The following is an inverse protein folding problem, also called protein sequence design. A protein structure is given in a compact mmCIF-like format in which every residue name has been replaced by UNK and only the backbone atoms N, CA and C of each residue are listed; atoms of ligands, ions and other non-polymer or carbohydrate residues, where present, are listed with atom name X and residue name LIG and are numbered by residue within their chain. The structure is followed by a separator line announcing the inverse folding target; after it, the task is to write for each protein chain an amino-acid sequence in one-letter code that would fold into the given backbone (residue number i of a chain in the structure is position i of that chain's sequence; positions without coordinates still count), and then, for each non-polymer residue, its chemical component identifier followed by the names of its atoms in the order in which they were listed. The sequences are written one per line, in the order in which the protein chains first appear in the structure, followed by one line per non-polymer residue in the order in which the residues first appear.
data_IF_382097851912
#
_entry.id   IF_382097851912
#
_cell.length_a   1.000
_cell.length_b   1.000
_cell.length_c   1.000
_cell.angle_alpha   90.00
_cell.angle_beta   90.00
_cell.angle_gamma   90.00
#
_symmetry.space_group_name_H-M   'P 1'
#
loop_
_entity.id
_entity.type
_entity.pdbx_description
1 polymer ?
#
# COMPACT_ATOMS: atom_id res chain seq x y z
N UNK A 1 11.45 -17.82 0.11
CA UNK A 1 9.93 -17.12 0.10
C UNK A 1 9.72 -16.59 -1.76
N UNK A 2 8.89 -16.79 -1.87
CA UNK A 2 8.36 -15.72 -3.74
C UNK A 2 9.14 -14.78 -3.47
N UNK A 3 8.67 -13.98 -2.73
CA UNK A 3 8.82 -12.33 -2.58
C UNK A 3 9.82 -11.93 -2.83
N UNK A 4 11.09 -12.89 -1.87
CA UNK A 4 12.41 -12.75 -1.42
C UNK A 4 13.24 -12.73 -2.75
N UNK A 5 12.36 -14.24 -3.90
CA UNK A 5 12.84 -14.14 -5.70
C UNK A 5 12.65 -12.64 -5.97
N UNK A 6 11.28 -12.50 -5.81
CA UNK A 6 11.06 -11.07 -6.40
C UNK A 6 11.42 -10.08 -6.35
N UNK A 7 12.06 -9.87 -5.04
CA UNK A 7 12.58 -8.71 -4.39
C UNK A 7 14.50 -8.73 -5.16
N UNK A 8 14.69 -10.34 -4.88
CA UNK A 8 16.69 -10.46 -5.32
C UNK A 8 16.84 -10.02 -6.73
N UNK A 9 15.20 -10.74 -7.70
CA UNK A 9 15.60 -10.50 -8.85
C UNK A 9 15.22 -9.05 -9.73
N UNK A 10 14.65 -7.74 -8.74
CA UNK A 10 14.65 -6.42 -8.92
C UNK A 10 15.80 -5.93 -8.23
N UNK A 11 16.37 -6.08 -7.21
CA UNK A 11 17.58 -6.00 -7.11
C UNK A 11 18.43 -6.19 -7.96
N UNK A 12 18.75 -7.04 -8.68
CA UNK A 12 19.92 -7.84 -9.75
C UNK A 12 19.66 -6.84 -10.63
N UNK A 13 18.49 -6.53 -11.27
CA UNK A 13 18.20 -6.11 -12.74
C UNK A 13 18.15 -4.26 -12.02
N UNK A 14 18.16 -3.91 -11.40
CA UNK A 14 18.19 -2.21 -10.92
C UNK A 14 20.02 -2.20 -10.06
N UNK A 15 20.52 -2.98 -9.28
CA UNK A 15 21.83 -2.98 -9.23
C UNK A 15 23.09 -2.99 -10.50
N UNK A 16 22.61 -3.68 -11.33
CA UNK A 16 23.53 -3.50 -12.47
C UNK A 16 23.69 -2.24 -13.41
N UNK A 17 23.03 -1.22 -12.97
CA UNK A 17 22.95 -0.02 -13.54
C UNK A 17 24.29 1.22 -13.01
N UNK A 18 25.19 0.42 -12.19
CA UNK A 18 26.13 1.22 -11.86
C UNK A 18 27.73 0.87 -12.01
N UNK A 19 28.23 -0.13 -12.80
CA UNK A 19 29.27 -0.40 -13.80
C UNK A 19 29.33 -0.65 -15.46
N UNK A 20 29.82 0.08 -15.77
CA UNK A 20 30.82 0.03 -17.21
C UNK A 20 30.30 -0.83 -18.05
N UNK A 21 28.65 -0.78 -18.60
CA UNK A 21 28.44 -1.55 -19.82
C UNK A 21 27.37 -0.97 -20.58
N UNK A 22 27.50 -0.44 -21.76
CA UNK A 22 27.11 0.08 -22.88
C UNK A 22 25.33 0.58 -23.05
N UNK A 23 24.24 -0.92 -21.90
CA UNK A 23 23.31 -1.23 -22.12
C UNK A 23 22.14 0.18 -21.82
N UNK A 24 21.55 0.63 -22.37
CA UNK A 24 20.63 1.87 -22.31
C UNK A 24 20.11 1.58 -21.26
N UNK A 25 20.69 1.83 -20.31
CA UNK A 25 19.77 2.56 -19.16
C UNK A 25 18.23 3.00 -19.17
N UNK A 26 17.39 1.48 -18.73
CA UNK A 26 16.21 1.53 -18.76
C UNK A 26 15.40 2.50 -18.09
N UNK A 27 15.26 3.98 -18.36
CA UNK A 27 14.59 4.86 -17.37
C UNK A 27 13.78 3.93 -16.18
N UNK A 28 14.02 4.74 -15.32
CA UNK A 28 13.27 3.51 -13.81
C UNK A 28 11.91 4.31 -14.22
N UNK A 29 11.43 5.27 -14.98
CA UNK A 29 10.01 5.65 -15.21
C UNK A 29 9.43 4.52 -15.95
N UNK A 30 10.16 3.87 -16.63
CA UNK A 30 9.26 2.70 -17.63
C UNK A 30 9.48 1.35 -17.44
N UNK A 31 10.07 1.47 -15.47
CA UNK A 31 9.88 -0.19 -15.14
C UNK A 31 8.30 -0.41 -14.59
N UNK A 32 7.46 -1.61 -14.33
CA UNK A 32 6.85 -1.54 -14.04
C UNK A 32 6.97 -1.50 -12.47
N UNK A 33 5.84 -0.60 -11.49
CA UNK A 33 5.43 -0.77 -10.07
C UNK A 33 5.09 -2.18 -9.84
N UNK A 34 5.61 -2.50 -8.85
CA UNK A 34 5.60 -3.66 -7.65
C UNK A 34 4.51 -3.42 -6.70
N UNK A 35 3.22 -3.83 -6.37
CA UNK A 35 2.56 -3.24 -5.37
C UNK A 35 2.64 -4.60 -4.58
N UNK A 36 3.28 -5.25 -3.22
CA UNK A 36 2.93 -5.83 -2.56
C UNK A 36 1.93 -5.45 -1.59
N UNK A 37 0.55 -6.20 -1.42
CA UNK A 37 -0.35 -5.60 -0.66
C UNK A 37 -0.30 -6.93 0.47
N UNK A 38 -0.41 -6.83 2.03
CA UNK A 38 -0.81 -7.62 2.79
C UNK A 38 -1.98 -7.09 3.70
N UNK A 39 -2.88 -8.12 3.91
CA UNK A 39 -4.01 -8.08 4.14
C UNK A 39 -3.91 -9.17 5.81
N UNK A 40 -4.37 -8.98 6.89
CA UNK A 40 -4.88 -9.48 7.70
C UNK A 40 -3.38 -9.15 8.41
N UNK A 41 -2.63 -8.33 8.34
CA UNK A 41 -1.35 -7.78 8.76
C UNK A 41 -0.91 -8.16 10.14
N UNK A 42 -1.53 -8.13 11.08
CA UNK A 42 -0.90 -8.83 12.36
C UNK A 42 -0.62 -10.61 12.30
N UNK A 43 -1.12 -10.94 11.58
CA UNK A 43 -0.88 -12.50 11.05
C UNK A 43 0.54 -12.49 10.60
N UNK A 44 0.96 -11.70 9.84
CA UNK A 44 2.47 -11.65 9.32
C UNK A 44 3.42 -10.31 9.69
N UNK A 45 2.83 -9.54 10.05
CA UNK A 45 3.49 -8.10 10.44
C UNK A 45 3.87 -7.73 11.86
N UNK A 46 3.33 -9.08 12.52
CA UNK A 46 3.94 -8.86 13.90
C UNK A 46 5.27 -8.57 14.48
N UNK A 47 5.70 -7.74 15.42
CA UNK A 47 6.99 -8.06 16.20
C UNK A 47 7.31 -9.64 16.28
N UNK A 48 7.14 -10.20 16.59
CA UNK A 48 7.45 -11.69 16.88
C UNK A 48 8.00 -12.33 15.58
N UNK A 49 7.37 -12.38 14.68
CA UNK A 49 7.30 -12.58 12.75
C UNK A 49 8.43 -12.06 12.60
N UNK A 50 8.86 -10.93 12.92
CA UNK A 50 9.50 -10.16 12.01
C UNK A 50 10.75 -9.77 12.95
N UNK A 51 11.63 -11.09 13.84
CA UNK A 51 12.33 -10.85 14.25
C UNK A 51 13.29 -10.98 13.31
N UNK A 52 14.54 -10.20 13.33
CA UNK A 52 15.87 -10.91 12.58
C UNK A 52 15.18 -10.12 10.69
N UNK A 53 16.28 -11.04 10.04
CA UNK A 53 16.11 -10.49 8.82
C UNK A 53 14.52 -10.69 7.92
N UNK A 54 13.71 -9.67 7.61
CA UNK A 54 12.32 -9.77 7.39
C UNK A 54 12.68 -8.80 6.08
N UNK A 55 11.90 -9.74 4.45
CA UNK A 55 11.41 -9.04 3.29
C UNK A 55 10.58 -8.00 3.48
N UNK A 56 9.48 -7.87 4.44
CA UNK A 56 8.94 -6.68 4.59
C UNK A 56 9.58 -5.16 4.79
N UNK A 57 10.31 -5.76 5.91
CA UNK A 57 11.78 -4.42 6.43
C UNK A 57 12.28 -3.53 5.46
N UNK A 58 12.64 -5.04 4.74
CA UNK A 58 13.51 -4.01 3.82
C UNK A 58 12.72 -3.82 2.39
N UNK A 59 11.41 -3.73 2.08
CA UNK A 59 10.49 -3.62 1.39
C UNK A 59 9.75 -1.91 2.07
N UNK A 60 10.00 -2.02 3.10
CA UNK A 60 9.75 -0.77 3.79
C UNK A 60 10.55 0.53 3.43
N UNK A 61 11.56 -0.05 3.29
CA UNK A 61 12.75 0.81 4.01
C UNK A 61 13.53 1.12 2.53
N UNK A 62 14.03 0.37 1.76
CA UNK A 62 14.07 0.78 0.38
C UNK A 62 13.65 0.19 -1.24
N UNK A 63 12.16 -0.23 -0.67
CA UNK A 63 11.43 -0.92 -2.00
C UNK A 63 11.28 0.46 -2.62
N UNK A 64 11.44 1.64 -2.17
CA UNK A 64 10.70 2.95 -3.46
C UNK A 64 12.42 3.15 -4.39
N UNK A 65 13.56 2.62 -4.28
CA UNK A 65 14.81 2.17 -5.08
C UNK A 65 14.26 1.15 -6.21
N UNK A 66 13.03 0.25 -5.80
CA UNK A 66 12.80 -0.87 -6.97
C UNK A 66 12.32 -0.64 -7.14
N UNK A 67 10.94 0.38 -7.37
CA UNK A 67 9.45 0.30 -7.78
C UNK A 67 9.27 -0.44 -6.67
N UNK A 68 8.80 -0.85 -5.49
CA UNK A 68 7.99 -1.90 -5.18
C UNK A 68 7.34 -0.87 -4.03
N UNK A 69 6.10 -1.13 -3.47
CA UNK A 69 5.41 -0.51 -2.87
C UNK A 69 5.04 -1.67 -1.90
N UNK A 70 4.71 -0.82 -0.53
CA UNK A 70 4.34 -1.93 0.49
C UNK A 70 2.67 -1.36 0.87
N UNK A 71 1.59 -1.97 0.87
CA UNK A 71 0.45 -1.63 1.09
C UNK A 71 0.08 -2.84 2.72
N UNK A 72 -0.83 -1.90 3.41
CA UNK A 72 -0.79 -2.61 4.92
C UNK A 72 -2.03 -2.61 5.23
N UNK A 73 -2.97 -3.40 5.27
CA UNK A 73 -4.51 -3.55 6.03
C UNK A 73 -4.66 -4.39 7.02
N UNK A 74 -5.18 -3.40 8.03
CA UNK A 74 -5.05 -4.00 9.10
C UNK A 74 -6.10 -3.40 10.17
N UNK A 75 -6.96 -4.52 11.15
CA UNK A 75 -7.99 -3.82 12.00
C UNK A 75 -7.31 -3.48 13.31
N UNK A 76 -5.89 -3.84 13.30
CA UNK A 76 -5.10 -3.87 14.90
C UNK A 76 -3.79 -3.80 14.07
N UNK A 77 -3.34 -1.83 14.38
CA UNK A 77 -2.55 -1.24 14.22
C UNK A 77 -1.54 -1.59 15.53
N UNK A 78 -2.05 -1.60 16.32
CA UNK A 78 -1.40 -1.98 18.05
C UNK A 78 -0.79 -3.07 18.17
N UNK A 79 -0.26 -4.18 16.71
CA UNK A 79 0.37 -4.94 17.57
C UNK A 79 1.16 -4.75 16.18
N UNK A 80 0.89 -4.07 14.90
CA UNK A 80 1.90 -4.20 14.40
C UNK A 80 3.80 -4.06 14.48
N UNK A 81 4.33 -4.69 14.01
CA UNK A 81 6.10 -3.80 14.47
C UNK A 81 6.08 -2.51 13.66
N UNK A 82 6.75 -2.00 14.62
CA UNK A 82 7.11 -0.44 14.51
C UNK A 82 7.81 0.30 13.70
N UNK A 83 9.00 -0.90 12.87
CA UNK A 83 9.82 -0.92 11.43
C UNK A 83 9.04 -0.73 10.97
N UNK A 84 7.96 -0.96 10.65
CA UNK A 84 7.15 -1.09 9.50
C UNK A 84 6.09 -0.10 9.53
N UNK A 85 5.07 0.16 10.67
CA UNK A 85 4.89 1.64 10.78
C UNK A 85 5.49 2.68 10.64
N UNK A 86 6.55 3.24 11.28
CA UNK A 86 7.57 3.99 11.01
C UNK A 86 7.77 4.35 9.70
N UNK A 87 7.55 3.68 8.64
CA UNK A 87 7.89 3.60 7.23
C UNK A 87 6.56 4.26 6.54
N UNK A 88 5.29 3.84 7.00
CA UNK A 88 4.51 4.38 6.30
C UNK A 88 4.70 5.99 6.05
N UNK A 89 4.20 5.92 4.86
CA UNK A 89 4.26 7.57 3.56
C UNK A 89 2.80 8.09 4.02
N UNK A 90 1.75 7.34 4.01
CA UNK A 90 0.63 7.12 3.62
C UNK A 90 -0.58 6.67 4.26
N UNK A 91 -1.58 6.92 5.24
CA UNK A 91 -2.14 6.45 5.91
C UNK A 91 -3.71 6.57 5.76
N UNK A 92 -4.89 5.79 5.76
CA UNK A 92 -6.25 5.75 5.37
C UNK A 92 -6.95 5.38 7.00
N UNK A 93 -7.18 6.64 7.79
CA UNK A 93 -7.08 5.18 8.94
C UNK A 93 -9.18 5.59 9.07
N UNK A 94 -9.46 4.55 9.05
CA UNK A 94 -11.49 4.48 9.01
C UNK A 94 -11.68 4.64 10.46
N UNK A 95 -12.55 4.40 10.22
CA UNK A 95 -13.66 4.26 12.05
C UNK A 95 -13.06 3.35 13.01
N UNK A 96 -12.47 3.62 14.07
CA UNK A 96 -11.85 2.84 15.22
C UNK A 96 -12.64 3.12 15.94
N UNK A 97 -13.07 1.62 17.12
CA UNK A 97 -14.37 1.66 18.44
C UNK A 97 -12.82 1.53 19.55
N UNK A 98 -11.77 0.62 19.14
CA UNK A 98 -11.23 0.71 19.99
C UNK A 98 -9.92 1.79 20.92
N UNK A 99 -9.71 1.78 22.08
CA UNK A 99 -9.10 3.18 22.58
C UNK A 99 -7.47 2.61 22.43
N UNK A 100 -7.29 1.51 22.44
CA UNK A 100 -6.19 0.99 22.06
C UNK A 100 -5.32 1.31 20.79
N UNK A 101 -6.34 0.82 20.00
CA UNK A 101 -6.33 1.13 18.20
C UNK A 101 -6.15 2.33 17.71
N UNK A 102 -7.00 3.60 18.59
CA UNK A 102 -7.12 5.08 18.53
C UNK A 102 -5.64 5.60 18.49
N UNK A 103 -5.38 5.22 20.17
CA UNK A 103 -3.90 5.52 20.13
C UNK A 103 -2.76 5.36 19.62
N UNK A 104 -2.37 3.77 18.94
CA UNK A 104 -1.75 3.32 17.63
C UNK A 104 -1.42 3.91 16.64
N UNK A 105 -3.05 4.39 16.47
CA UNK A 105 -2.84 5.19 15.19
C UNK A 105 -2.28 6.69 15.38
N UNK A 106 -2.57 7.06 16.45
CA UNK A 106 -2.03 8.66 16.53
C UNK A 106 -0.94 8.79 17.14
N UNK A 107 -0.13 7.33 17.31
CA UNK A 107 1.02 7.72 17.78
C UNK A 107 2.58 7.63 16.74
N UNK A 108 1.56 6.78 15.76
CA UNK A 108 2.06 6.43 14.60
C UNK A 108 2.07 6.86 13.20
N UNK A 109 0.93 8.14 13.68
CA UNK A 109 0.77 9.11 12.27
C UNK A 109 2.16 9.49 11.70
N UNK A 110 1.81 9.50 10.52
CA UNK A 110 3.20 10.42 9.45
C UNK A 110 2.94 12.11 9.84
N UNK A 111 1.86 12.80 10.60
CA UNK A 111 1.75 14.07 10.63
C UNK A 111 0.83 13.85 12.46
N UNK A 112 0.74 15.05 12.83
CA UNK A 112 0.33 15.02 14.12
C UNK A 112 -1.58 14.91 14.10
N UNK A 113 -2.07 14.06 14.71
CA UNK A 113 -3.60 13.77 14.68
C UNK A 113 -3.59 13.71 16.31
N UNK A 114 -3.14 14.29 16.82
CA UNK A 114 -3.40 14.51 18.26
C UNK A 114 -4.54 15.86 18.57
N UNK A 115 -5.82 15.08 19.45
CA UNK A 115 -7.29 15.61 19.03
C UNK A 115 -8.40 14.91 18.32
N UNK A 116 -7.71 14.04 17.70
CA UNK A 116 -8.57 13.54 16.55
C UNK A 116 -9.48 12.14 17.50
N UNK A 117 -9.19 11.79 18.85
CA UNK A 117 -9.82 10.62 18.92
C UNK A 117 -11.39 10.56 18.84
N UNK A 118 -11.48 11.55 18.94
CA UNK A 118 -13.34 11.80 19.28
C UNK A 118 -14.04 11.61 17.38
N UNK A 119 -13.07 11.86 16.50
CA UNK A 119 -13.47 11.90 15.20
C UNK A 119 -13.83 10.88 14.96
N UNK A 120 -12.00 9.57 14.84
CA UNK A 120 -12.19 8.33 14.78
C UNK A 120 -13.89 7.98 15.31
N UNK A 121 -14.19 7.69 16.43
CA UNK A 121 -15.23 7.14 17.40
C UNK A 121 -16.22 7.44 16.59
N UNK A 122 -16.39 8.99 16.15
CA UNK A 122 -17.84 8.99 15.31
C UNK A 122 -17.96 9.18 13.70
N UNK A 123 -16.81 8.91 13.35
CA UNK A 123 -16.60 8.70 11.55
C UNK A 123 -17.95 7.50 11.36
N UNK A 124 -18.89 8.19 10.28
CA UNK A 124 -19.98 7.14 9.41
C UNK A 124 -19.00 6.06 8.46
N UNK A 125 -19.55 5.44 8.03
CA UNK A 125 -19.34 4.12 6.96
C UNK A 125 -18.75 4.75 6.00
N UNK A 126 -17.50 4.82 5.52
CA UNK A 126 -16.69 5.13 4.28
C UNK A 126 -15.99 7.06 4.20
N UNK A 127 -16.45 7.14 5.68
CA UNK A 127 -15.41 8.33 5.80
C UNK A 127 -13.91 7.38 6.66
N UNK A 128 -12.84 8.71 6.16
CA UNK A 128 -11.74 8.64 6.62
C UNK A 128 -11.15 9.04 7.09
N UNK A 129 -9.71 9.20 8.06
CA UNK A 129 -8.86 10.89 7.74
C UNK A 129 -7.26 9.88 7.12
N UNK A 130 -7.40 10.55 6.25
CA UNK A 130 -5.89 10.60 5.49
C UNK A 130 -4.72 11.28 5.75
N UNK A 131 -3.67 10.59 6.33
CA UNK A 131 -2.83 11.28 6.56
C UNK A 131 -1.30 10.76 5.75
N UNK A 132 -0.62 11.82 5.33
CA UNK A 132 0.47 11.49 4.69
C UNK A 132 1.68 12.44 4.67
N UNK A 133 2.79 12.00 5.11
CA UNK A 133 4.28 12.72 5.20
C UNK A 133 4.94 13.90 4.30
N UNK A 134 3.89 14.28 3.55
CA UNK A 134 3.99 15.08 2.63
C UNK A 134 3.25 16.44 2.45
N UNK A 135 2.03 15.95 3.44
CA UNK A 135 1.07 17.22 4.26
C UNK A 135 1.23 17.53 5.35
N UNK A 136 0.85 18.51 5.76
CA UNK A 136 1.09 19.04 7.02
C UNK A 136 -0.16 18.95 8.03
N UNK A 137 -1.07 18.48 7.14
CA UNK A 137 -2.40 18.30 7.80
C UNK A 137 -2.95 17.17 7.55
N UNK A 138 -3.79 16.84 8.75
CA UNK A 138 -4.39 15.51 8.05
C UNK A 138 -6.15 16.08 6.99
N UNK A 139 -6.64 14.94 6.34
CA UNK A 139 -7.47 15.21 5.26
C UNK A 139 -8.77 14.37 5.68
N UNK A 140 -9.96 14.84 6.12
CA UNK A 140 -11.26 13.94 6.24
C UNK A 140 -11.34 14.21 4.96
N UNK A 141 -11.73 12.17 4.44
CA UNK A 141 -12.05 12.16 2.90
C UNK A 141 -13.42 11.18 3.40
N UNK A 142 -14.07 11.66 2.13
CA UNK A 142 -15.20 10.50 1.94
C UNK A 142 -15.06 9.56 0.35
N UNK A 143 -14.73 7.98 0.98
CA UNK A 143 -14.93 7.08 0.51
C UNK A 143 -15.93 6.66 -0.12
N UNK A 144 -16.19 6.79 -1.57
CA UNK A 144 -17.67 6.29 -2.12
C UNK A 144 -17.65 4.94 -2.72
N UNK A 145 -18.78 4.19 -2.46
CA UNK A 145 -19.00 2.75 -2.04
C UNK A 145 -18.49 2.50 -4.03
N UNK A 146 -17.96 0.91 -3.88
CA UNK A 146 -17.54 0.51 -4.84
C UNK A 146 -18.67 0.31 -6.13
N UNK A 147 -19.48 0.18 -5.94
CA UNK A 147 -20.69 -0.41 -6.96
C UNK A 147 -20.81 1.32 -7.79
N UNK A 148 -20.75 1.95 -7.16
CA UNK A 148 -21.06 3.63 -7.24
C UNK A 148 -19.84 3.91 -8.63
N UNK A 149 -18.88 3.63 -7.73
CA UNK A 149 -17.58 3.91 -8.83
C UNK A 149 -17.25 3.23 -9.91
N UNK A 150 -17.77 1.62 -9.47
CA UNK A 150 -17.22 0.67 -10.70
C UNK A 150 -18.66 0.83 -11.78
N UNK A 151 -19.77 1.33 -11.27
CA UNK A 151 -20.49 1.78 -12.66
C UNK A 151 -20.30 3.00 -13.42
N UNK A 152 -20.46 3.70 -13.17
CA UNK A 152 -19.47 5.04 -13.33
C UNK A 152 -17.97 5.18 -14.10
N UNK A 153 -17.36 3.84 -13.77
CA UNK A 153 -15.96 4.34 -14.39
C UNK A 153 -15.76 2.29 -15.40
N UNK A 154 -16.73 1.81 -15.67
CA UNK A 154 -16.96 0.50 -15.45
C UNK A 154 -16.13 0.43 -17.12
N UNK A 155 -16.43 1.44 -17.92
CA UNK A 155 -15.28 0.92 -18.86
C UNK A 155 -13.89 1.20 -18.91
N UNK A 156 -13.35 1.95 -17.55
CA UNK A 156 -11.94 2.04 -17.48
C UNK A 156 -11.48 0.49 -17.51
N UNK A 157 -12.01 -0.43 -17.12
CA UNK A 157 -12.10 -1.55 -16.41
C UNK A 157 -12.44 -2.79 -17.66
N UNK A 158 -12.64 -2.44 -18.39
CA UNK A 158 -12.92 -3.34 -19.37
C UNK A 158 -11.16 -3.66 -19.78
N UNK A 159 -10.66 -4.85 -20.15
CA UNK A 159 -10.08 -5.70 -20.16
C UNK A 159 -9.33 -5.20 -21.98
N UNK A 160 -8.40 -4.35 -21.95
CA UNK A 160 -8.07 -3.92 -23.43
C UNK A 160 -7.87 -4.95 -24.16
N UNK A 161 -8.54 -5.43 -25.37
CA UNK A 161 -8.05 -6.52 -26.19
C UNK A 161 -9.13 -7.26 -26.36
N UNK A 162 -10.34 -7.53 -26.45
CA UNK A 162 -11.61 -8.49 -26.36
C UNK A 162 -12.21 -7.95 -28.03
N UNK A 163 -11.74 -8.33 -29.24
CA UNK A 163 -12.23 -8.12 -29.91
C UNK A 163 -13.58 -9.14 -29.67
N UNK A 164 -14.59 -8.58 -30.22
CA UNK A 164 -16.26 -8.90 -30.30
C UNK A 164 -16.19 -10.37 -31.20
N UNK A 165 -16.09 -11.54 -30.47
CA UNK A 165 -16.13 -12.83 -31.69
C UNK A 165 -17.05 -12.62 -32.85
N UNK A 166 -16.81 -12.51 -34.17
CA UNK A 166 -17.51 -12.63 -35.37
C UNK A 166 -18.68 -14.14 -34.80
N UNK A 167 -19.78 -13.91 -34.54
CA UNK A 167 -20.62 -15.44 -34.86
C UNK A 167 -20.46 -15.47 -36.51
N UNK A 168 -19.94 -16.54 -36.89
CA UNK A 168 -20.25 -17.30 -38.21
C UNK A 168 -21.29 -17.93 -37.87
N UNK A 169 -22.53 -16.94 -38.56
CA UNK A 169 -23.27 -17.95 -39.28
C UNK A 169 -22.83 -18.84 -40.07
N UNK A 170 -22.90 -20.36 -39.52
CA UNK A 170 -22.95 -21.59 -40.55
C UNK A 170 -24.57 -21.52 -41.15
N UNK A 171 -24.34 -21.49 -42.38
CA UNK A 171 -25.58 -22.00 -43.36
C UNK A 171 -25.74 -23.42 -43.16
#
# INVERSE_FOLDING_TARGET
SFIGRVIARARTFYGKSGSDDQSPVKDPRNLPVIQVTVEEAPSILNPDLMRGHSVFKDISRQGRKFNIGLLVVSQQVSVLDNVILSQMNTEINLRLGNEREIRACIENASVNITGFENEFRVMSRGEAILTASYRELPLPVKIPLFDTVFERDKDRYKPKGTKPKQDKHVI
#
